data_IF_284152297551
#
_entry.id   IF_284152297551
#
_cell.length_a   1.000
_cell.length_b   1.000
_cell.length_c   1.000
_cell.angle_alpha   90.00
_cell.angle_beta   90.00
_cell.angle_gamma   90.00
#
_symmetry.space_group_name_H-M   'P 1'
#
loop_
_entity.id
_entity.type
_entity.pdbx_description
1 polymer ?
#
# COMPACT_ATOMS: atom_id res chain seq x y z
N UNK A 1 55.13 13.14 13.79
CA UNK A 1 54.28 14.15 14.07
C UNK A 1 53.82 14.27 12.85
N UNK A 2 51.99 14.09 13.15
CA UNK A 2 51.53 14.24 11.33
C UNK A 2 50.43 15.28 11.67
N UNK A 3 50.69 16.44 11.04
CA UNK A 3 49.62 17.57 11.55
C UNK A 3 48.56 18.05 10.81
N UNK A 4 47.16 18.42 11.77
CA UNK A 4 46.05 18.41 11.41
C UNK A 4 45.99 19.03 9.69
N UNK A 5 44.55 19.06 9.21
CA UNK A 5 43.98 19.59 8.32
C UNK A 5 42.83 19.81 8.03
N UNK A 6 41.93 20.03 8.74
CA UNK A 6 40.56 20.41 8.28
C UNK A 6 40.55 21.24 7.40
N UNK A 7 39.51 20.96 6.70
CA UNK A 7 38.40 21.30 5.81
C UNK A 7 37.87 20.41 4.97
N UNK A 8 36.82 20.54 5.30
CA UNK A 8 35.88 20.09 4.48
C UNK A 8 34.46 20.90 4.29
N UNK A 9 34.19 21.28 3.07
CA UNK A 9 33.51 22.20 2.50
C UNK A 9 31.91 21.26 2.47
N UNK A 10 31.16 22.46 3.38
CA UNK A 10 29.80 22.15 3.49
C UNK A 10 28.96 22.79 2.67
N UNK A 11 28.57 22.03 1.07
CA UNK A 11 28.04 22.20 0.39
C UNK A 11 27.14 20.81 0.04
N UNK A 12 25.91 21.01 0.51
CA UNK A 12 24.46 20.34 -0.12
C UNK A 12 23.42 20.99 0.32
N UNK A 13 23.05 21.56 0.03
CA UNK A 13 20.93 21.83 0.36
C UNK A 13 20.63 20.63 -0.59
N UNK A 14 20.23 19.88 0.55
CA UNK A 14 19.41 18.48 -0.01
C UNK A 14 18.56 18.89 0.41
N UNK A 15 17.20 19.40 -0.39
CA UNK A 15 16.22 19.56 0.12
C UNK A 15 15.46 18.40 -0.07
N UNK A 16 15.27 17.60 1.06
CA UNK A 16 14.68 16.16 1.12
C UNK A 16 13.68 16.22 0.89
N UNK A 17 13.14 14.94 0.09
CA UNK A 17 11.52 14.87 -0.12
C UNK A 17 11.01 14.26 0.87
N UNK A 18 11.21 14.34 2.36
CA UNK A 18 10.77 13.60 3.13
C UNK A 18 9.46 13.99 3.47
N UNK A 19 9.51 15.55 3.60
CA UNK A 19 8.70 16.18 4.48
C UNK A 19 6.96 15.92 4.60
N UNK A 20 6.46 14.76 3.47
CA UNK A 20 5.08 14.24 3.28
C UNK A 20 4.77 12.98 3.91
N UNK A 21 5.12 12.12 4.32
CA UNK A 21 5.14 10.98 5.02
C UNK A 21 5.19 10.81 6.49
N UNK A 22 5.60 12.04 7.06
CA UNK A 22 5.79 11.62 8.18
C UNK A 22 4.47 12.14 9.54
N UNK A 23 3.45 12.24 8.57
CA UNK A 23 2.50 12.63 9.29
C UNK A 23 0.96 11.12 9.69
N UNK A 24 1.51 9.35 9.38
CA UNK A 24 0.71 8.58 9.39
C UNK A 24 1.64 8.01 10.64
N UNK A 25 0.68 7.91 11.53
CA UNK A 25 0.73 7.25 12.71
C UNK A 25 0.56 5.81 12.97
N UNK A 26 1.68 5.33 13.08
CA UNK A 26 2.22 3.89 13.29
C UNK A 26 1.08 2.91 13.85
N UNK A 27 0.40 3.44 15.31
CA UNK A 27 -0.70 2.55 16.12
C UNK A 27 -1.99 2.79 15.54
N UNK A 28 -2.40 3.46 14.48
CA UNK A 28 -3.79 3.32 13.86
C UNK A 28 -3.81 1.65 13.30
N UNK A 29 -5.21 1.02 14.09
CA UNK A 29 -5.57 0.14 13.78
C UNK A 29 -6.21 0.06 12.10
N UNK A 30 -5.48 -1.30 11.44
CA UNK A 30 -6.13 -1.00 9.95
C UNK A 30 -7.89 -2.17 9.63
N UNK A 31 -7.96 -1.15 8.74
CA UNK A 31 -9.22 -1.69 8.47
C UNK A 31 -9.43 -2.91 7.54
N UNK A 32 -10.02 -4.05 7.63
CA UNK A 32 -10.30 -5.21 6.79
C UNK A 32 -11.06 -4.78 5.48
N UNK A 33 -10.67 -4.68 4.70
CA UNK A 33 -11.44 -4.56 3.37
C UNK A 33 -11.02 -5.54 2.48
N UNK A 34 -12.43 -5.83 1.72
CA UNK A 34 -12.09 -6.74 0.57
C UNK A 34 -11.71 -5.78 -0.66
N UNK A 35 -10.80 -6.73 -1.69
CA UNK A 35 -9.92 -5.89 -2.62
C UNK A 35 -11.32 -5.08 -3.93
N UNK A 36 -12.59 -5.85 -3.50
CA UNK A 36 -13.53 -5.38 -4.18
C UNK A 36 -14.19 -3.91 -4.06
N UNK A 37 -14.01 -4.02 -2.75
CA UNK A 37 -14.68 -2.70 -2.34
C UNK A 37 -14.14 -1.29 -1.93
N UNK A 38 -13.00 -1.35 -2.22
CA UNK A 38 -11.66 -0.28 -2.21
C UNK A 38 -12.20 0.65 -2.94
N UNK A 39 -12.49 0.34 -4.23
CA UNK A 39 -13.18 1.73 -5.25
C UNK A 39 -14.30 2.23 -4.23
N UNK A 40 -15.44 1.69 -4.25
CA UNK A 40 -16.72 2.18 -3.35
C UNK A 40 -16.96 2.39 -2.45
N UNK A 41 -15.78 2.22 -1.38
CA UNK A 41 -15.97 2.54 0.41
C UNK A 41 -15.64 4.28 0.80
N UNK A 42 -14.62 4.87 0.04
CA UNK A 42 -14.40 5.97 0.28
C UNK A 42 -13.64 6.13 0.75
N UNK A 43 -12.43 4.97 0.96
CA UNK A 43 -11.19 4.90 1.87
C UNK A 43 -9.95 5.70 1.42
N UNK A 44 -10.25 6.78 1.19
CA UNK A 44 -8.63 7.93 1.20
C UNK A 44 -8.15 8.20 2.63
N UNK A 45 -7.51 8.19 2.87
CA UNK A 45 -6.40 8.87 3.18
C UNK A 45 -6.15 7.76 4.94
N UNK A 46 -7.34 6.21 5.08
CA UNK A 46 -7.28 5.52 5.82
C UNK A 46 -6.70 4.19 5.62
N UNK A 47 -6.07 3.59 6.64
CA UNK A 47 -4.95 2.00 7.00
C UNK A 47 -5.99 1.31 6.59
N UNK A 48 -5.78 0.35 5.50
CA UNK A 48 -6.33 -0.31 5.68
C UNK A 48 -5.63 -1.70 5.40
N UNK A 49 -6.16 -2.88 5.75
CA UNK A 49 -5.41 -4.74 5.00
C UNK A 49 -6.67 -5.26 3.98
N UNK A 50 -5.75 -5.71 3.00
CA UNK A 50 -6.23 -5.97 1.93
C UNK A 50 -5.32 -7.59 1.80
N UNK A 51 -5.84 -8.61 1.14
CA UNK A 51 -5.66 -9.88 0.41
C UNK A 51 -5.67 -9.65 -0.77
N UNK A 52 -5.03 -10.17 -1.66
CA UNK A 52 -4.69 -10.55 -3.41
C UNK A 52 -3.39 -11.26 -3.64
N UNK A 53 -3.40 -11.56 -5.22
CA UNK A 53 -2.51 -12.07 -5.72
C UNK A 53 -1.78 -11.30 -6.79
N UNK A 54 -0.35 -11.13 -6.27
CA UNK A 54 0.51 -10.19 -7.16
C UNK A 54 0.23 -10.69 -8.91
N UNK A 55 -0.16 -9.40 -9.34
CA UNK A 55 -0.03 -9.35 -10.89
C UNK A 55 0.96 -9.38 -11.68
N UNK A 56 1.46 -8.08 -10.95
CA UNK A 56 2.70 -7.48 -11.83
C UNK A 56 3.94 -6.90 -10.74
N UNK A 57 5.08 -6.82 -11.19
CA UNK A 57 6.40 -6.43 -10.18
C UNK A 57 7.16 -5.49 -10.72
N UNK A 58 7.11 -4.25 -10.32
CA UNK A 58 8.10 -3.19 -11.01
C UNK A 58 9.21 -2.88 -9.70
N UNK A 59 10.21 -3.32 -10.04
CA UNK A 59 11.48 -3.09 -9.27
C UNK A 59 12.10 -1.96 -9.20
N UNK A 60 11.95 -1.55 -10.14
CA UNK A 60 12.29 -0.12 -10.41
C UNK A 60 11.74 0.79 -9.98
N UNK A 61 10.38 1.23 -9.99
CA UNK A 61 9.62 1.98 -9.57
C UNK A 61 8.91 1.62 -7.92
N UNK A 62 9.24 0.68 -7.79
CA UNK A 62 9.14 -0.25 -6.51
C UNK A 62 7.94 -0.13 -5.95
N UNK A 63 6.96 -0.43 -7.10
CA UNK A 63 5.20 -1.09 -6.77
C UNK A 63 5.13 -2.37 -7.52
N UNK A 64 3.58 -2.77 -6.87
CA UNK A 64 3.17 -4.31 -7.38
C UNK A 64 1.61 -3.80 -7.87
N UNK A 65 1.03 -4.59 -8.72
CA UNK A 65 -0.37 -4.48 -8.53
C UNK A 65 -1.06 -5.97 -7.93
N UNK A 66 -1.80 -5.78 -6.91
CA UNK A 66 -2.16 -7.03 -6.19
C UNK A 66 -4.12 -6.84 -7.37
N UNK A 67 -4.22 -8.50 -7.73
CA UNK A 67 -5.82 -8.31 -8.05
C UNK A 67 -6.25 -9.33 -7.13
N UNK A 68 -7.76 -9.43 -7.72
CA UNK A 68 -8.50 -10.85 -7.14
C UNK A 68 -10.36 -10.59 -7.57
N UNK A 69 -10.28 -11.74 -8.54
CA UNK A 69 -11.14 -11.45 -9.35
C UNK A 69 -11.46 -10.54 -10.39
N UNK A 70 -12.09 -9.41 -10.22
CA UNK A 70 -12.33 -8.50 -11.30
C UNK A 70 -11.81 -7.34 -11.35
N UNK A 71 -10.99 -7.09 -9.65
CA UNK A 71 -10.52 -5.98 -9.39
C UNK A 71 -9.45 -6.00 -9.20
N UNK A 72 -8.56 -5.09 -9.35
CA UNK A 72 -6.45 -5.00 -9.01
C UNK A 72 -6.58 -3.74 -8.63
N UNK A 73 -5.64 -3.75 -7.59
CA UNK A 73 -4.80 -2.70 -6.78
C UNK A 73 -4.01 -2.23 -6.85
N UNK A 74 -3.32 -1.15 -6.85
CA UNK A 74 -1.55 -0.93 -7.37
C UNK A 74 -1.20 -0.52 -5.61
N UNK A 75 0.14 -1.30 -5.83
CA UNK A 75 0.43 -0.80 -4.23
C UNK A 75 2.12 -0.69 -4.14
N UNK A 76 2.68 0.47 -4.37
CA UNK A 76 3.36 1.39 -3.57
C UNK A 76 4.28 0.52 -2.62
N UNK A 77 5.23 0.05 -3.10
CA UNK A 77 6.48 -0.29 -1.75
C UNK A 77 7.67 0.08 -1.62
N UNK A 78 7.91 1.20 -1.84
CA UNK A 78 8.70 2.58 -1.19
C UNK A 78 9.33 2.82 -0.20
N UNK A 79 8.33 2.46 0.82
CA UNK A 79 8.54 2.49 2.31
C UNK A 79 8.76 1.23 3.09
N UNK A 80 8.81 0.00 1.84
CA UNK A 80 9.58 -1.06 2.99
C UNK A 80 11.02 -1.32 2.42
N UNK A 81 11.67 -2.18 3.70
CA UNK A 81 13.25 -2.53 3.52
C UNK A 81 13.21 -3.25 1.64
N UNK A 82 14.11 -2.31 1.24
CA UNK A 82 14.72 -3.91 0.15
C UNK A 82 14.65 -5.18 -0.39
N UNK A 83 15.25 -5.76 1.06
CA UNK A 83 15.35 -7.25 1.05
C UNK A 83 13.61 -8.02 1.03
N UNK A 84 13.24 -7.27 1.58
CA UNK A 84 11.66 -7.39 1.49
C UNK A 84 10.63 -7.83 0.07
N UNK A 85 11.47 -6.68 -0.46
CA UNK A 85 10.97 -6.37 -2.26
C UNK A 85 11.18 -7.57 -2.80
N UNK A 86 12.71 -8.19 -2.83
CA UNK A 86 12.84 -8.81 -3.73
C UNK A 86 12.46 -10.15 -3.53
N UNK A 87 11.44 -10.29 -2.47
CA UNK A 87 10.77 -11.69 -2.18
C UNK A 87 9.45 -11.77 -2.74
N UNK A 88 8.98 -11.03 -3.45
CA UNK A 88 7.62 -10.88 -3.65
C UNK A 88 7.93 -11.13 -5.16
N UNK A 89 6.81 -12.49 -5.53
CA UNK A 89 7.13 -12.77 -7.00
C UNK A 89 5.12 -12.49 -7.77
N UNK A 90 5.43 -12.79 -8.47
CA UNK A 90 4.14 -12.40 -10.02
C UNK A 90 3.48 -14.21 -9.66
N UNK A 91 2.12 -14.43 -9.23
CA UNK A 91 1.63 -15.39 -8.52
C UNK A 91 1.35 -15.47 -7.29
N UNK A 92 2.18 -14.77 -6.63
CA UNK A 92 2.40 -15.02 -5.08
C UNK A 92 0.99 -14.36 -4.59
N UNK A 93 0.52 -14.82 -2.92
CA UNK A 93 -0.55 -14.57 -2.75
C UNK A 93 -0.03 -13.91 -1.01
N UNK A 94 -0.45 -12.63 -1.85
CA UNK A 94 0.04 -11.39 -0.42
C UNK A 94 -0.78 -11.01 0.41
N UNK A 95 -0.75 -10.38 1.49
CA UNK A 95 -1.26 -9.65 2.36
C UNK A 95 -0.96 -8.08 2.57
N UNK A 96 -1.74 -6.93 2.53
CA UNK A 96 -1.35 -5.25 2.27
C UNK A 96 -1.57 -5.01 3.51
N UNK A 97 -0.74 -4.73 4.17
CA UNK A 97 -1.22 -3.55 5.19
C UNK A 97 -0.54 -2.21 4.55
N UNK A 98 -1.69 -0.87 4.90
CA UNK A 98 -1.23 0.42 4.44
C UNK A 98 -1.69 1.52 3.88
N UNK A 99 -1.79 2.64 4.02
CA UNK A 99 -2.86 3.54 3.38
C UNK A 99 -2.93 4.09 2.31
N UNK A 100 -4.48 4.24 2.19
CA UNK A 100 -4.70 4.71 0.75
C UNK A 100 -4.81 5.64 0.49
N UNK A 101 -4.07 6.10 -0.67
CA UNK A 101 -3.74 7.84 -1.72
C UNK A 101 -4.69 7.16 -2.43
N UNK A 102 -5.27 8.54 -3.24
CA UNK A 102 -5.45 8.81 -4.27
C UNK A 102 -4.46 9.71 -5.41
N UNK A 103 -4.02 9.02 -6.37
CA UNK A 103 -2.70 9.26 -7.04
C UNK A 103 -2.82 10.55 -8.46
N UNK A 104 -4.13 11.39 -8.17
CA UNK A 104 -4.08 12.77 -8.84
C UNK A 104 -2.81 13.09 -8.40
N UNK A 105 -2.21 13.43 -7.32
CA UNK A 105 -0.66 14.37 -7.73
C UNK A 105 0.31 13.30 -7.70
N UNK A 106 0.39 12.35 -7.91
CA UNK A 106 1.66 11.13 -8.12
C UNK A 106 2.57 11.03 -9.45
N UNK A 107 1.74 11.08 -10.32
CA UNK A 107 2.17 10.97 -11.72
C UNK A 107 1.25 11.47 -12.82
N UNK A 108 1.00 12.72 -13.20
CA UNK A 108 -0.48 13.50 -14.07
C UNK A 108 0.70 13.21 -15.54
N UNK A 109 0.19 12.44 -15.88
CA UNK A 109 -0.03 11.85 -17.42
C UNK A 109 -0.79 12.33 -17.69
N UNK A 110 -1.57 13.37 -18.03
CA UNK A 110 -3.28 13.85 -18.90
C UNK A 110 -3.72 12.86 -19.92
N UNK A 111 -4.47 12.20 -19.15
CA UNK A 111 -5.57 11.31 -20.27
C UNK A 111 -6.71 12.01 -19.88
N UNK A 112 -7.12 12.95 -21.02
CA UNK A 112 -8.47 13.84 -21.23
C UNK A 112 -9.37 12.10 -21.95
N UNK A 113 -10.14 12.23 -21.04
CA UNK A 113 -11.35 11.72 -21.70
C UNK A 113 -11.92 10.01 -20.75
N UNK A 114 -12.11 9.62 -19.52
CA UNK A 114 -12.93 9.22 -18.71
C UNK A 114 -12.83 9.25 -17.54
N UNK A 115 -14.42 9.06 -17.11
CA UNK A 115 -15.02 9.60 -15.77
C UNK A 115 -13.76 8.78 -14.85
N UNK A 116 -12.53 9.30 -14.12
CA UNK A 116 -11.62 8.62 -13.28
C UNK A 116 -11.90 8.91 -12.06
N UNK A 117 -12.77 7.23 -11.93
CA UNK A 117 -12.78 6.86 -10.54
C UNK A 117 -11.46 6.60 -9.94
N UNK A 118 -11.26 7.76 -8.85
CA UNK A 118 -9.97 8.02 -8.41
C UNK A 118 -8.98 6.93 -8.73
N UNK A 119 -7.52 7.09 -8.85
CA UNK A 119 -6.50 6.13 -9.21
C UNK A 119 -5.83 6.20 -7.52
N UNK A 120 -6.66 5.21 -6.87
CA UNK A 120 -6.60 4.95 -5.55
C UNK A 120 -4.98 4.19 -5.50
N UNK A 121 -4.34 4.01 -4.56
CA UNK A 121 -2.96 3.60 -4.66
C UNK A 121 -2.28 3.06 -2.74
N UNK A 122 -2.58 2.03 -2.40
CA UNK A 122 -2.04 1.84 -1.05
C UNK A 122 -0.47 1.97 -0.99
N UNK A 123 0.16 2.70 -0.33
CA UNK A 123 1.31 3.38 0.37
C UNK A 123 1.44 2.00 1.20
N UNK A 124 2.10 0.75 1.45
CA UNK A 124 2.51 -0.29 1.46
C UNK A 124 3.36 -0.18 3.45
N UNK A 125 3.18 -0.35 3.99
CA UNK A 125 3.71 0.03 5.19
C UNK A 125 4.00 -1.48 5.81
N UNK A 126 3.57 -2.58 5.76
CA UNK A 126 3.66 -4.15 5.70
C UNK A 126 2.85 -5.07 4.39
N UNK A 127 3.71 -5.85 3.78
CA UNK A 127 3.44 -6.82 2.80
C UNK A 127 4.05 -8.37 3.58
N UNK A 128 2.77 -9.33 2.93
CA UNK A 128 3.13 -10.59 3.95
C UNK A 128 3.01 -11.51 3.26
N UNK A 129 3.90 -12.02 2.96
CA UNK A 129 3.09 -13.74 2.30
C UNK A 129 2.13 -14.56 2.46
N UNK A 130 1.17 -14.97 2.00
CA UNK A 130 0.06 -15.41 2.44
C UNK A 130 -0.35 -16.84 1.79
N UNK A 131 0.74 -17.41 1.13
CA UNK A 131 1.12 -18.58 -0.12
C UNK A 131 -0.44 -19.50 0.21
N UNK A 132 0.03 -20.49 1.09
CA UNK A 132 -0.57 -21.57 2.00
C UNK A 132 -2.82 -20.92 2.14
N UNK A 133 -2.48 -19.53 2.07
CA UNK A 133 -3.97 -19.48 2.62
C UNK A 133 -5.02 -19.60 1.22
N UNK A 134 -6.15 -20.05 1.77
CA UNK A 134 -7.07 -19.80 0.61
C UNK A 134 -7.74 -18.59 0.85
N UNK A 135 -7.82 -17.89 -0.52
CA UNK A 135 -8.48 -16.22 -0.47
C UNK A 135 -10.00 -16.12 -0.59
N UNK A 136 -10.56 -17.15 -0.78
CA UNK A 136 -12.07 -17.67 -0.69
C UNK A 136 -12.71 -17.22 0.97
N UNK A 137 -11.80 -18.55 1.35
CA UNK A 137 -11.92 -18.79 2.79
C UNK A 137 -11.79 -17.19 3.91
N UNK A 138 -10.49 -16.70 3.09
CA UNK A 138 -10.40 -15.04 3.62
C UNK A 138 -11.49 -14.26 3.86
N UNK A 139 -12.22 -14.15 2.24
CA UNK A 139 -13.29 -13.06 1.78
C UNK A 139 -14.39 -13.32 2.78
N UNK A 140 -15.05 -14.63 2.98
CA UNK A 140 -15.63 -15.29 3.81
C UNK A 140 -15.64 -14.80 5.22
N UNK A 141 -14.43 -14.73 5.57
CA UNK A 141 -13.95 -14.77 6.99
C UNK A 141 -14.32 -12.79 7.18
N UNK A 142 -13.82 -12.13 6.40
CA UNK A 142 -14.36 -11.04 6.59
C UNK A 142 -15.69 -10.19 6.55
N UNK A 143 -16.42 -11.05 5.62
CA UNK A 143 -17.92 -10.66 5.53
C UNK A 143 -18.72 -10.97 6.46
N UNK A 144 -18.01 -12.49 7.52
CA UNK A 144 -19.07 -12.49 8.74
C UNK A 144 -18.53 -12.13 9.74
N UNK A 145 -16.94 -12.13 10.26
CA UNK A 145 -16.76 -10.15 10.65
C UNK A 145 -17.26 -9.35 11.03
N UNK A 146 -18.00 -8.61 9.82
CA UNK A 146 -18.53 -7.72 9.75
C UNK A 146 -19.73 -8.00 10.36
N UNK A 147 -20.57 -8.90 9.64
CA UNK A 147 -21.92 -9.39 9.76
C UNK A 147 -21.69 -9.62 12.17
N UNK A 148 -20.84 -10.42 12.36
CA UNK A 148 -21.13 -10.07 14.13
C UNK A 148 -21.16 -8.67 14.57
N UNK A 149 -19.93 -7.87 14.24
CA UNK A 149 -20.07 -6.50 14.43
C UNK A 149 -21.40 -6.60 14.82
N UNK A 150 -21.57 -5.76 13.07
CA UNK A 150 -23.09 -5.12 12.91
C UNK A 150 -23.92 -5.96 13.41
N UNK A 151 -24.04 -7.07 14.39
CA UNK A 151 -25.74 -7.75 15.25
C UNK A 151 -25.15 -7.22 16.11
N UNK A 152 -23.96 -6.99 16.76
CA UNK A 152 -23.74 -6.50 18.21
C UNK A 152 -24.25 -5.58 18.52
N UNK A 153 -24.27 -4.66 17.60
CA UNK A 153 -24.62 -2.83 17.34
C UNK A 153 -26.35 -2.79 17.60
N UNK A 154 -27.06 -3.76 17.80
CA UNK A 154 -28.36 -3.91 17.30
C UNK A 154 -29.18 -4.02 18.79
N UNK A 155 -28.76 -4.03 19.89
CA UNK A 155 -28.86 -4.02 21.49
C UNK A 155 -28.72 -2.92 21.94
#
# INVERSE_FOLDING_TARGET
MLGRGEDNVNDKDNGSLEDNVSCFAEDELAEIVLLQEVYDLGLEKKKIRVAGIVKFVDLIEQEIAIFYESRSLRVSLRNLKKPKIQSIEKGSKVEVIGYIINQKGFNACEQKNSQIQGNLVIIAQVVRSISEANLYFHQLSVILRRKILNSVNII
#
